data_IF_271266522613
#
_entry.id   IF_271266522613
#
_cell.length_a   1.000
_cell.length_b   1.000
_cell.length_c   1.000
_cell.angle_alpha   90.00
_cell.angle_beta   90.00
_cell.angle_gamma   90.00
#
_symmetry.space_group_name_H-M   'P 1'
#
loop_
_entity.id
_entity.type
_entity.pdbx_description
1 polymer ?
#
# COMPACT_ATOMS: atom_id res chain seq x y z
N UNK A 1 -46.17 10.33 -0.07
CA UNK A 1 -46.34 9.53 -0.90
C UNK A 1 -44.48 9.15 -0.30
N UNK A 2 -44.42 7.49 -0.43
CA UNK A 2 -43.00 7.15 0.55
C UNK A 2 -41.66 7.24 -0.13
N UNK A 3 -40.82 8.14 0.42
CA UNK A 3 -39.36 8.37 -0.39
C UNK A 3 -38.44 8.46 0.72
N UNK A 4 -38.75 8.72 2.13
CA UNK A 4 -37.56 8.76 3.74
C UNK A 4 -36.88 6.94 3.34
N UNK A 5 -37.51 6.04 3.33
CA UNK A 5 -36.85 4.35 2.72
C UNK A 5 -36.21 4.64 1.76
N UNK A 6 -36.28 5.18 0.65
CA UNK A 6 -35.41 5.01 -0.64
C UNK A 6 -33.92 5.52 0.23
N UNK A 7 -33.99 6.94 0.25
CA UNK A 7 -33.04 7.20 0.71
C UNK A 7 -31.72 6.48 1.95
N UNK A 8 -32.68 6.04 2.63
CA UNK A 8 -31.87 5.74 3.71
C UNK A 8 -31.36 4.25 2.92
N UNK A 9 -31.54 3.75 2.13
CA UNK A 9 -31.39 2.09 1.61
C UNK A 9 -30.15 2.49 0.64
N UNK A 10 -30.49 3.54 -0.04
CA UNK A 10 -28.99 4.23 -0.51
C UNK A 10 -28.11 4.49 0.05
N UNK A 11 -27.97 5.44 0.78
CA UNK A 11 -27.15 5.35 1.56
C UNK A 11 -26.26 4.31 2.21
N UNK A 12 -27.40 3.23 2.95
CA UNK A 12 -26.52 2.35 3.15
C UNK A 12 -25.54 1.67 2.18
N UNK A 13 -26.31 1.14 1.15
CA UNK A 13 -25.46 0.57 0.07
C UNK A 13 -24.28 1.36 -0.46
N UNK A 14 -24.44 2.85 -0.48
CA UNK A 14 -22.82 3.51 -0.44
C UNK A 14 -22.36 3.10 0.48
N UNK A 15 -22.40 2.96 2.10
CA UNK A 15 -21.89 2.67 2.87
C UNK A 15 -21.18 1.47 3.02
N UNK A 16 -22.17 0.24 2.51
CA UNK A 16 -21.51 -1.07 2.22
C UNK A 16 -20.67 -1.30 1.08
N UNK A 17 -20.93 -0.30 -0.13
CA UNK A 17 -19.68 -0.70 -1.28
C UNK A 17 -18.26 -0.24 -0.38
N UNK A 18 -18.79 1.03 -0.24
CA UNK A 18 -17.13 1.94 0.36
C UNK A 18 -16.40 1.14 1.21
N UNK A 19 -17.04 0.12 2.58
CA UNK A 19 -16.76 -0.73 3.41
C UNK A 19 -15.99 -2.21 2.29
N UNK A 20 -17.00 -2.42 1.51
CA UNK A 20 -16.22 -3.96 0.95
C UNK A 20 -15.25 -3.50 -0.46
N UNK A 21 -15.34 -2.01 -1.25
CA UNK A 21 -14.24 -1.50 -1.72
C UNK A 21 -12.80 -1.38 -0.32
N UNK A 22 -13.01 -0.81 0.87
CA UNK A 22 -11.95 -0.80 1.95
C UNK A 22 -11.81 -2.56 1.65
N UNK A 23 -12.03 -3.23 1.86
CA UNK A 23 -11.58 -4.37 2.57
C UNK A 23 -11.06 -4.76 1.88
N UNK A 24 -11.55 -4.91 0.14
CA UNK A 24 -10.58 -5.72 -0.52
C UNK A 24 -9.43 -5.51 -0.96
N UNK A 25 -9.04 -4.39 -0.42
CA UNK A 25 -7.33 -4.01 -0.41
C UNK A 25 -6.77 -3.41 -2.08
N UNK A 26 -8.33 -3.53 -3.05
CA UNK A 26 -8.32 -2.38 -4.60
C UNK A 26 -7.46 -3.82 -5.32
N UNK A 27 -7.65 -3.89 -6.51
CA UNK A 27 -7.31 -4.91 -7.51
C UNK A 27 -5.91 -3.73 -8.35
N UNK A 28 -4.90 -4.15 -8.08
CA UNK A 28 -3.52 -4.19 -8.92
C UNK A 28 -3.26 -5.04 -9.77
N UNK A 29 -2.26 -4.46 -10.59
CA UNK A 29 -0.99 -5.29 -11.68
C UNK A 29 -0.12 -6.18 -10.31
N UNK A 30 0.86 -6.88 -10.92
CA UNK A 30 1.94 -6.96 -10.06
C UNK A 30 2.77 -6.38 -10.76
N UNK A 31 3.51 -5.92 -9.76
CA UNK A 31 4.63 -5.09 -10.65
C UNK A 31 5.63 -5.33 -11.51
N UNK A 32 5.92 -4.70 -12.68
CA UNK A 32 6.96 -5.52 -13.40
C UNK A 32 8.57 -6.14 -13.08
N UNK A 33 8.57 -4.98 -11.94
CA UNK A 33 9.71 -5.52 -11.14
C UNK A 33 9.31 -5.81 -9.46
N UNK A 34 9.26 -6.98 -9.47
CA UNK A 34 9.98 -7.26 -8.15
C UNK A 34 10.50 -8.74 -7.67
N UNK A 35 10.78 -8.83 -6.14
CA UNK A 35 11.62 -10.15 -5.76
C UNK A 35 10.84 -10.90 -5.12
N UNK A 36 10.98 -12.28 -5.81
CA UNK A 36 10.11 -13.58 -4.86
C UNK A 36 11.00 -13.79 -3.90
N UNK A 37 9.97 -13.49 -2.54
CA UNK A 37 10.65 -14.06 -1.04
C UNK A 37 9.82 -15.78 -1.37
N UNK A 38 10.33 -16.13 0.29
CA UNK A 38 9.68 -16.95 0.54
C UNK A 38 8.62 -17.42 0.60
N UNK A 39 7.74 -16.06 1.12
CA UNK A 39 6.28 -16.45 1.65
C UNK A 39 5.54 -15.96 0.35
N UNK A 40 5.77 -14.75 -0.23
CA UNK A 40 5.48 -14.00 -1.32
C UNK A 40 6.59 -12.71 -2.21
N UNK A 41 6.15 -11.64 -2.22
CA UNK A 41 6.86 -10.78 -3.09
C UNK A 41 7.61 -9.62 -1.79
N UNK A 42 8.68 -9.41 -2.37
CA UNK A 42 9.08 -7.78 -2.15
C UNK A 42 9.32 -7.03 -3.62
N UNK A 43 8.98 -5.47 -2.79
CA UNK A 43 8.76 -4.09 -3.89
C UNK A 43 9.95 -3.34 -3.13
N UNK A 44 10.62 -2.95 -4.19
CA UNK A 44 11.66 -1.84 -4.07
C UNK A 44 10.61 -0.28 -4.02
N UNK A 45 11.18 0.44 -3.28
CA UNK A 45 10.53 1.84 -2.76
C UNK A 45 11.69 2.64 -2.50
N UNK A 46 11.81 3.97 -3.62
CA UNK A 46 12.16 4.72 -3.42
C UNK A 46 12.00 6.57 -3.48
N UNK A 47 12.46 7.06 -2.74
CA UNK A 47 11.62 8.46 -2.94
C UNK A 47 12.22 9.05 -3.69
N UNK A 48 10.91 9.26 -4.60
CA UNK A 48 10.70 10.23 -5.93
C UNK A 48 9.61 10.72 -5.69
N UNK A 49 9.27 11.92 -6.33
CA UNK A 49 7.88 12.35 -6.90
C UNK A 49 7.40 11.85 -7.62
N UNK A 50 6.53 11.57 -7.82
CA UNK A 50 5.82 10.87 -9.10
C UNK A 50 4.96 11.52 -9.31
N UNK A 51 4.94 11.99 -10.96
CA UNK A 51 4.31 13.11 -11.78
C UNK A 51 2.75 12.37 -11.76
N UNK A 52 1.70 13.70 -11.75
CA UNK A 52 0.56 13.50 -12.38
C UNK A 52 0.21 12.28 -13.47
N UNK A 53 1.01 12.60 -14.57
CA UNK A 53 1.10 11.66 -15.83
C UNK A 53 1.64 10.76 -15.95
N UNK A 54 2.04 10.34 -14.68
CA UNK A 54 3.21 9.41 -14.78
C UNK A 54 2.43 7.85 -15.29
N UNK A 55 2.89 7.57 -16.13
CA UNK A 55 2.03 5.92 -16.70
C UNK A 55 2.59 4.38 -15.90
N UNK A 56 1.32 3.78 -16.19
CA UNK A 56 2.03 2.35 -15.37
C UNK A 56 2.06 2.26 -13.54
N UNK A 57 2.72 1.18 -13.22
CA UNK A 57 2.47 1.22 -11.45
C UNK A 57 4.14 1.95 -11.23
N UNK A 58 3.69 2.40 -10.01
CA UNK A 58 5.04 2.98 -9.32
C UNK A 58 4.41 3.13 -7.61
N UNK A 59 6.21 2.97 -6.96
CA UNK A 59 6.14 2.83 -5.49
C UNK A 59 7.51 3.93 -5.00
N UNK A 60 6.71 4.79 -3.99
CA UNK A 60 7.01 5.80 -3.61
C UNK A 60 7.04 5.74 -2.07
N UNK A 61 8.27 5.90 -1.62
CA UNK A 61 8.90 5.72 -0.07
C UNK A 61 9.07 7.10 0.54
N UNK A 62 8.16 7.62 1.45
CA UNK A 62 7.72 8.96 2.09
C UNK A 62 8.07 8.78 3.35
N UNK A 63 7.70 10.00 4.33
CA UNK A 63 7.98 10.14 5.77
C UNK A 63 7.17 11.70 5.68
N UNK A 64 6.55 11.40 7.40
CA UNK A 64 5.82 12.65 7.27
C UNK A 64 7.00 13.79 8.22
N UNK A 65 6.75 14.33 8.87
CA UNK A 65 7.41 15.33 9.89
C UNK A 65 7.07 14.57 11.13
N UNK A 66 6.90 13.72 11.59
CA UNK A 66 6.85 12.93 13.01
C UNK A 66 8.15 11.78 12.29
N UNK A 67 8.63 11.38 11.26
CA UNK A 67 9.50 10.76 11.01
C UNK A 67 8.82 9.00 10.96
N UNK A 68 7.41 9.00 10.75
CA UNK A 68 6.87 7.75 10.56
C UNK A 68 7.41 7.63 8.80
N UNK A 69 7.77 6.23 8.11
CA UNK A 69 7.68 6.13 6.95
C UNK A 69 6.53 5.66 6.28
N UNK A 70 6.04 6.22 4.96
CA UNK A 70 4.52 5.15 4.48
C UNK A 70 5.64 4.99 2.83
N UNK A 71 5.21 3.69 2.52
CA UNK A 71 5.05 3.26 1.10
C UNK A 71 3.96 3.55 0.53
N UNK A 72 3.86 4.26 -1.03
CA UNK A 72 2.89 4.26 -1.72
C UNK A 72 2.65 3.83 -2.89
N UNK A 73 1.82 3.29 -3.38
CA UNK A 73 1.82 2.96 -4.37
C UNK A 73 1.01 3.06 -5.43
N UNK A 74 1.48 3.99 -6.75
CA UNK A 74 0.69 4.88 -7.88
C UNK A 74 0.47 3.89 -9.35
N UNK A 75 -0.69 4.34 -9.15
CA UNK A 75 -1.17 3.41 -10.69
C UNK A 75 -1.59 4.51 -11.59
N UNK A 76 -0.47 4.95 -12.92
CA UNK A 76 -1.37 6.20 -13.97
C UNK A 76 -1.18 7.44 -13.35
N UNK A 77 -0.27 7.94 -12.60
CA UNK A 77 0.13 8.84 -11.67
C UNK A 77 -0.76 9.03 -10.21
N UNK A 78 -1.72 8.26 -10.12
CA UNK A 78 -2.89 8.16 -9.29
C UNK A 78 -2.30 7.28 -7.66
N UNK A 79 -1.94 7.77 -6.36
CA UNK A 79 -2.16 7.17 -5.32
C UNK A 79 -2.98 6.13 -5.32
N UNK A 80 -2.74 4.84 -5.04
CA UNK A 80 -4.02 3.75 -4.87
C UNK A 80 -4.04 3.38 -3.75
N UNK A 81 -2.77 3.10 -2.90
CA UNK A 81 -2.72 2.61 -1.68
C UNK A 81 -1.21 2.91 -0.90
N UNK A 82 -1.96 3.14 0.35
CA UNK A 82 -0.48 3.35 1.18
C UNK A 82 -0.43 2.55 2.29
N UNK A 83 0.63 2.38 2.82
CA UNK A 83 1.44 1.51 3.72
C UNK A 83 1.97 1.98 4.38
N UNK A 84 1.54 2.82 5.95
CA UNK A 84 2.45 2.97 7.04
C UNK A 84 3.49 1.70 7.78
N UNK A 85 4.44 2.52 8.05
CA UNK A 85 5.39 2.05 8.81
C UNK A 85 4.43 2.18 10.48
N UNK A 86 5.03 1.10 11.56
CA UNK A 86 4.01 1.12 13.01
C UNK A 86 5.04 1.30 13.68
N UNK A 87 5.55 0.14 14.02
CA UNK A 87 6.16 -0.32 15.05
C UNK A 87 8.26 -0.66 14.64
N UNK A 88 9.03 -0.30 15.29
CA UNK A 88 10.18 -0.71 15.06
C UNK A 88 10.96 -2.04 15.07
N UNK A 89 10.82 -2.88 14.16
CA UNK A 89 11.43 -4.60 14.36
C UNK A 89 12.40 -4.73 14.87
N UNK A 90 13.31 -4.00 13.91
CA UNK A 90 15.21 -4.29 13.96
C UNK A 90 15.76 -2.56 13.56
N UNK A 91 16.77 -2.29 13.91
CA UNK A 91 17.96 -1.40 13.03
C UNK A 91 19.00 -1.88 13.63
N UNK A 92 19.34 -1.76 11.89
CA UNK A 92 21.09 -2.15 11.66
C UNK A 92 21.88 -0.86 11.19
N UNK A 93 23.17 -1.28 10.66
CA UNK A 93 23.72 -0.25 9.98
C UNK A 93 23.46 0.01 8.77
N UNK A 94 22.36 -1.09 7.98
CA UNK A 94 22.13 -0.95 6.62
C UNK A 94 20.82 -0.40 7.01
N UNK A 95 20.16 0.11 7.66
CA UNK A 95 18.76 0.34 7.85
C UNK A 95 17.99 0.11 8.81
N UNK A 96 16.45 0.50 8.74
CA UNK A 96 15.53 0.06 9.93
C UNK A 96 14.57 -0.61 9.62
N UNK A 97 13.99 -1.59 9.79
CA UNK A 97 12.71 -2.90 9.20
C UNK A 97 11.44 -2.38 10.67
N UNK A 98 10.30 -1.87 9.81
CA UNK A 98 9.42 -1.75 10.09
C UNK A 98 8.31 -2.48 9.93
N UNK A 99 7.32 -3.17 11.01
CA UNK A 99 6.23 -3.56 10.87
C UNK A 99 5.64 -2.84 10.00
N UNK A 100 4.59 -3.28 9.26
CA UNK A 100 3.13 -2.58 8.20
C UNK A 100 2.06 -3.42 8.27
N UNK A 101 0.91 -2.79 8.00
CA UNK A 101 -0.15 -3.91 7.40
C UNK A 101 -0.89 -3.45 6.81
N UNK A 102 -1.54 -4.02 5.74
CA UNK A 102 -2.78 -3.26 4.91
C UNK A 102 -3.09 -4.67 3.89
N UNK A 103 -3.34 -4.61 2.81
CA UNK A 103 -4.12 -5.51 1.76
C UNK A 103 -4.29 -5.43 0.88
N UNK A 104 -3.72 -6.20 -0.17
CA UNK A 104 -3.55 -5.68 -1.66
C UNK A 104 -3.76 -7.20 -2.65
N UNK A 105 -4.16 -6.69 -3.55
CA UNK A 105 -4.49 -7.91 -4.28
C UNK A 105 -3.54 -7.45 -5.83
N UNK A 106 -2.68 -8.05 -5.93
CA UNK A 106 -1.94 -8.59 -7.09
C UNK A 106 -2.76 -9.62 -8.29
N UNK A 107 -3.57 -8.90 -9.22
CA UNK A 107 -4.30 -9.47 -9.99
C UNK A 107 -5.58 -10.39 -9.16
N UNK A 108 -5.60 -11.62 -9.50
CA UNK A 108 -6.59 -12.11 -8.82
C UNK A 108 -6.14 -12.88 -7.15
N UNK A 109 -4.63 -12.78 -6.28
CA UNK A 109 -4.02 -13.10 -5.60
C UNK A 109 -3.69 -11.93 -4.93
N UNK A 110 -4.19 -12.38 -3.12
CA UNK A 110 -4.08 -11.46 -2.22
C UNK A 110 -3.25 -11.56 -1.36
N UNK A 111 -2.61 -10.43 -1.23
CA UNK A 111 -1.35 -10.33 -0.31
C UNK A 111 -1.60 -9.08 0.78
N UNK A 112 -0.95 -9.82 2.15
CA UNK A 112 -0.51 -8.55 3.21
C UNK A 112 0.89 -8.36 2.92
N UNK A 113 0.39 -7.12 3.47
CA UNK A 113 1.67 -5.91 4.12
C UNK A 113 2.20 -6.66 5.40
N UNK A 114 3.70 -7.03 5.26
CA UNK A 114 4.44 -7.70 6.59
C UNK A 114 5.44 -6.04 7.06
N UNK A 115 6.00 -6.28 6.57
CA UNK A 115 7.24 -5.19 6.74
C UNK A 115 7.84 -4.08 5.71
N UNK A 116 8.28 -3.00 6.07
CA UNK A 116 8.69 -1.98 5.34
C UNK A 116 10.13 -1.80 6.04
N UNK A 117 11.10 -1.62 5.10
CA UNK A 117 12.59 -1.64 5.48
C UNK A 117 13.07 -0.69 4.42
N UNK A 118 13.51 0.42 5.52
CA UNK A 118 14.08 1.66 5.04
C UNK A 118 15.42 1.71 5.43
N UNK A 119 16.41 1.86 4.13
CA UNK A 119 17.79 1.87 4.42
C UNK A 119 18.54 3.12 4.97
N UNK A 120 19.79 3.19 5.18
CA UNK A 120 20.26 4.45 5.91
C UNK A 120 19.90 5.28 5.04
N UNK A 121 19.99 6.36 5.32
CA UNK A 121 19.48 7.69 4.88
C UNK A 121 18.26 7.75 4.30
N UNK A 122 17.16 6.74 4.19
CA UNK A 122 15.84 7.21 4.76
C UNK A 122 15.42 7.38 3.03
N UNK A 123 15.63 7.28 2.04
CA UNK A 123 15.79 7.74 0.74
C UNK A 123 15.30 6.70 -0.68
N UNK A 124 15.26 4.81 0.11
CA UNK A 124 15.22 3.73 -0.67
C UNK A 124 14.49 2.84 0.36
N UNK A 125 14.22 2.03 0.11
CA UNK A 125 13.88 0.66 0.91
C UNK A 125 13.28 -0.42 0.04
N UNK A 126 12.06 -1.02 0.59
CA UNK A 126 11.37 -2.14 0.28
C UNK A 126 10.32 -2.71 1.53
N UNK A 127 8.80 -2.97 0.77
CA UNK A 127 7.77 -3.46 1.55
C UNK A 127 8.08 -4.52 0.92
N UNK A 128 7.85 -6.01 2.16
CA UNK A 128 7.40 -7.34 1.92
C UNK A 128 5.70 -7.55 1.92
N UNK A 129 5.58 -8.48 1.01
CA UNK A 129 4.18 -8.71 0.99
C UNK A 129 4.23 -10.47 0.91
N UNK A 130 3.22 -10.70 1.89
CA UNK A 130 2.97 -12.80 2.15
C UNK A 130 1.52 -12.57 1.08
N UNK A 131 1.56 -13.87 0.97
CA UNK A 131 0.32 -14.45 0.46
C UNK A 131 -0.60 -14.78 1.58
N UNK A 132 -1.76 -14.29 1.08
CA UNK A 132 -3.03 -14.41 2.46
C UNK A 132 -3.82 -15.66 1.85
#
# INVERSE_FOLDING_TARGET
>A
MRRPRQWLLSALVIVIVGIIYFRSGGQVPLPDHYQKTANGVRITANMVEIPPDSTGEQWNLTHNQAGSYYVNMYLNGRERRTFSSRKVLHKTADGTLYQTAGIIKFGQQQYHAVDIFVKTGGKSGYIDFTKG
#
